data_IF_758583956359
#
_entry.id   IF_758583956359
#
_cell.length_a   1.000
_cell.length_b   1.000
_cell.length_c   1.000
_cell.angle_alpha   90.00
_cell.angle_beta   90.00
_cell.angle_gamma   90.00
#
_symmetry.space_group_name_H-M   'P 1'
#
loop_
_entity.id
_entity.type
_entity.pdbx_description
1 polymer ?
#
# COMPACT_ATOMS: atom_id res chain seq x y z
N UNK A 1 31.48 -0.65 11.56
CA UNK A 1 30.23 -1.60 10.48
C UNK A 1 29.17 -0.14 9.84
N UNK A 2 28.44 0.34 10.51
CA UNK A 2 27.44 1.10 10.41
C UNK A 2 27.64 1.86 9.24
N UNK A 3 28.78 2.29 8.82
CA UNK A 3 29.12 3.22 7.71
C UNK A 3 28.98 2.74 6.50
N UNK A 4 29.74 1.45 6.40
CA UNK A 4 30.12 1.40 5.42
C UNK A 4 28.95 0.04 4.62
N UNK A 5 27.75 -0.06 5.39
CA UNK A 5 26.37 -0.45 4.93
C UNK A 5 25.74 0.43 4.72
N UNK A 6 25.78 1.48 4.88
CA UNK A 6 24.86 3.15 4.04
C UNK A 6 24.77 2.75 2.95
N UNK A 7 25.59 2.61 2.19
CA UNK A 7 25.61 2.95 0.76
C UNK A 7 25.83 1.25 -0.41
N UNK A 8 25.75 0.49 0.26
CA UNK A 8 25.35 -1.21 -0.07
C UNK A 8 24.48 -1.96 0.28
N UNK A 9 23.35 -1.22 1.51
CA UNK A 9 22.26 -2.44 2.07
C UNK A 9 20.75 -1.75 0.59
N UNK A 10 20.90 -2.91 -0.21
CA UNK A 10 19.94 -2.80 -1.27
C UNK A 10 18.70 -3.65 -0.82
N UNK A 11 18.72 -4.41 0.16
CA UNK A 11 17.56 -5.65 0.58
C UNK A 11 17.29 -5.73 2.06
N UNK A 12 16.08 -5.44 2.46
CA UNK A 12 15.85 -5.88 3.85
C UNK A 12 14.51 -6.70 3.75
N UNK A 13 15.15 -8.05 4.72
CA UNK A 13 13.41 -9.13 5.09
C UNK A 13 13.55 -8.61 6.45
N UNK A 14 12.43 -8.54 6.94
CA UNK A 14 11.95 -9.13 8.24
C UNK A 14 10.46 -10.11 8.16
N UNK A 15 10.74 -11.40 8.77
CA UNK A 15 9.73 -11.99 8.98
C UNK A 15 9.50 -12.55 10.56
N UNK A 16 8.31 -12.50 10.53
CA UNK A 16 8.24 -12.92 12.31
C UNK A 16 7.26 -14.38 11.99
N UNK A 17 7.76 -14.89 12.50
CA UNK A 17 7.02 -16.72 12.40
C UNK A 17 6.16 -17.28 13.03
N UNK A 18 6.12 -16.81 14.18
CA UNK A 18 4.81 -16.63 15.31
C UNK A 18 4.58 -15.21 15.86
N UNK A 19 2.98 -15.23 15.99
CA UNK A 19 2.72 -13.98 17.26
C UNK A 19 1.77 -14.70 17.93
N UNK A 20 1.69 -15.06 19.34
CA UNK A 20 0.32 -15.43 19.43
C UNK A 20 -0.37 -14.41 19.52
N UNK A 21 -2.15 -14.87 19.39
CA UNK A 21 -3.30 -13.68 19.21
C UNK A 21 -3.49 -13.08 20.37
N UNK A 22 -2.33 -12.65 21.09
CA UNK A 22 -2.91 -11.66 22.67
C UNK A 22 -3.19 -10.57 22.14
N UNK A 23 -4.23 -10.29 22.12
CA UNK A 23 -4.76 -9.10 21.46
C UNK A 23 -4.37 -7.94 22.60
N UNK A 24 -3.26 -6.88 21.88
CA UNK A 24 -3.40 -5.80 23.04
C UNK A 24 -2.02 -5.33 23.26
N UNK A 25 -0.84 -6.22 22.90
CA UNK A 25 0.61 -5.87 23.10
C UNK A 25 1.75 -5.78 21.85
N UNK A 26 0.93 -5.57 20.84
CA UNK A 26 1.84 -5.14 19.75
C UNK A 26 2.42 -4.00 19.45
N UNK A 27 3.62 -3.76 19.72
CA UNK A 27 4.87 -3.03 19.70
C UNK A 27 4.30 -2.11 18.43
N UNK A 28 3.95 -0.97 19.55
CA UNK A 28 3.25 0.44 18.43
C UNK A 28 4.79 1.13 17.79
N UNK A 29 5.59 0.67 17.31
CA UNK A 29 6.77 1.23 16.97
C UNK A 29 7.02 1.83 15.41
N UNK A 30 6.53 2.62 14.81
CA UNK A 30 6.94 3.16 14.16
C UNK A 30 8.68 4.02 13.80
N UNK A 31 8.99 4.07 14.97
CA UNK A 31 10.61 4.01 15.33
C UNK A 31 11.22 3.02 14.67
N UNK A 32 10.90 1.47 14.93
CA UNK A 32 11.41 0.50 14.28
C UNK A 32 11.98 0.77 13.15
N UNK A 33 11.07 1.23 11.88
CA UNK A 33 11.17 1.89 10.69
C UNK A 33 12.57 3.00 10.57
N UNK A 34 12.68 3.95 11.40
CA UNK A 34 13.55 5.30 11.20
C UNK A 34 15.08 4.61 11.31
N UNK A 35 15.57 3.72 11.70
CA UNK A 35 17.07 3.82 11.84
C UNK A 35 17.20 2.98 9.64
N UNK A 36 15.84 2.45 8.80
CA UNK A 36 16.11 2.13 7.80
C UNK A 36 16.88 3.14 6.93
N UNK A 37 15.65 4.48 7.36
CA UNK A 37 15.97 5.57 6.32
C UNK A 37 17.51 6.46 6.31
N UNK A 38 18.47 5.89 6.88
CA UNK A 38 19.79 6.56 6.94
C UNK A 38 20.27 5.09 5.24
N UNK A 39 19.98 4.15 5.26
CA UNK A 39 20.06 3.50 4.15
C UNK A 39 19.72 4.14 2.73
N UNK A 40 19.96 4.84 1.81
CA UNK A 40 19.25 5.40 0.12
C UNK A 40 19.31 4.89 -0.72
N UNK A 41 20.31 3.26 -0.78
CA UNK A 41 20.49 2.43 -1.63
C UNK A 41 19.77 1.28 -1.90
N UNK A 42 18.50 1.78 -0.71
CA UNK A 42 16.96 0.28 -0.59
C UNK A 42 16.43 0.20 -1.61
N UNK A 43 16.70 -1.09 -2.52
CA UNK A 43 15.93 -1.50 -3.18
C UNK A 43 14.55 -2.27 -2.86
N UNK A 44 14.73 -2.88 -1.74
CA UNK A 44 13.61 -3.99 -1.41
C UNK A 44 13.70 -4.09 0.04
N UNK A 45 12.41 -3.59 0.68
CA UNK A 45 11.96 -3.68 1.53
C UNK A 45 10.58 -4.35 1.78
N UNK A 46 11.12 -5.99 2.83
CA UNK A 46 9.54 -6.64 2.91
C UNK A 46 9.47 -6.67 4.46
N UNK A 47 8.87 -6.21 5.18
CA UNK A 47 8.86 -6.67 6.38
C UNK A 47 7.21 -7.44 6.89
N UNK A 48 7.34 -8.29 6.78
CA UNK A 48 6.60 -9.00 7.18
C UNK A 48 6.38 -9.75 8.65
N UNK A 49 5.78 -8.46 9.22
CA UNK A 49 5.76 -8.98 11.17
C UNK A 49 4.23 -8.22 11.56
N UNK A 50 3.68 -8.95 12.50
CA UNK A 50 2.59 -8.78 13.32
C UNK A 50 3.09 -7.18 14.01
N UNK A 51 3.24 -6.06 13.39
CA UNK A 51 3.61 -4.79 14.00
C UNK A 51 2.28 -3.81 13.71
N UNK A 52 2.01 -2.77 14.77
CA UNK A 52 1.07 -1.75 14.44
C UNK A 52 1.39 -0.79 13.77
N UNK A 53 1.16 -0.62 12.27
CA UNK A 53 1.23 0.46 11.85
C UNK A 53 0.29 1.72 12.03
N UNK A 54 0.17 1.61 13.53
CA UNK A 54 -1.40 2.77 13.95
C UNK A 54 -0.71 4.39 13.49
N UNK A 55 0.00 4.86 13.95
CA UNK A 55 1.40 5.64 13.79
C UNK A 55 1.74 5.73 12.40
N UNK A 56 1.64 5.18 11.59
CA UNK A 56 1.98 5.52 10.42
C UNK A 56 1.27 6.08 9.60
N UNK A 57 1.49 7.15 9.23
CA UNK A 57 0.84 8.40 8.91
C UNK A 57 1.64 8.93 7.29
N UNK A 58 1.12 10.11 6.49
CA UNK A 58 1.68 10.16 5.20
C UNK A 58 2.89 10.72 5.46
N UNK A 59 3.54 11.47 6.68
CA UNK A 59 4.59 11.81 6.85
C UNK A 59 5.76 11.57 6.88
N UNK A 60 5.76 10.05 7.60
CA UNK A 60 6.15 8.45 7.70
C UNK A 60 6.51 8.37 6.24
N UNK A 61 5.09 7.83 5.51
CA UNK A 61 5.77 7.84 3.78
C UNK A 61 6.13 8.85 3.37
N UNK A 62 6.24 9.69 3.41
CA UNK A 62 7.27 10.97 2.86
C UNK A 62 8.43 10.79 3.09
N UNK A 63 9.02 10.55 4.36
CA UNK A 63 10.34 10.30 4.89
C UNK A 63 10.70 9.10 4.42
N UNK A 64 10.00 8.16 4.33
CA UNK A 64 10.61 6.79 3.37
C UNK A 64 10.70 7.31 1.73
N UNK A 65 9.59 7.66 1.53
CA UNK A 65 10.11 7.93 -0.57
C UNK A 65 10.83 8.64 -0.75
N UNK A 66 11.45 9.83 0.21
CA UNK A 66 12.43 10.72 0.57
C UNK A 66 14.07 9.92 0.50
N UNK A 67 13.93 8.65 1.79
CA UNK A 67 15.23 8.23 1.78
C UNK A 67 15.21 7.03 1.13
N UNK A 68 14.53 6.42 0.56
CA UNK A 68 14.47 5.49 -0.87
C UNK A 68 14.41 6.10 -1.80
N UNK A 69 15.09 6.28 -2.70
CA UNK A 69 14.59 7.03 -4.22
C UNK A 69 14.78 6.08 -5.22
N UNK A 70 15.32 4.78 -5.04
CA UNK A 70 15.88 3.99 -5.54
C UNK A 70 14.75 2.45 -5.60
N UNK A 71 14.07 2.82 -4.51
CA UNK A 71 12.70 1.70 -3.77
C UNK A 71 12.29 1.49 -4.48
N UNK A 72 12.00 -0.15 -5.26
CA UNK A 72 11.51 -1.06 -6.14
C UNK A 72 9.95 -1.78 -5.87
N UNK A 73 10.55 -2.37 -4.66
CA UNK A 73 9.32 -3.20 -3.87
C UNK A 73 9.69 -2.56 -2.45
N UNK A 74 8.50 -2.66 -2.08
CA UNK A 74 7.83 -2.10 -0.50
C UNK A 74 6.77 -2.93 -0.54
N UNK A 75 6.81 -3.64 0.77
CA UNK A 75 5.70 -4.64 1.42
C UNK A 75 6.23 -4.59 2.98
N UNK A 76 4.83 -3.54 3.61
CA UNK A 76 4.76 -3.75 5.23
C UNK A 76 3.51 -4.11 5.98
N UNK A 77 3.44 -5.40 5.99
CA UNK A 77 3.27 -6.07 6.71
C UNK A 77 1.36 -6.82 6.25
N UNK A 78 1.84 -6.31 4.52
CA UNK A 78 0.61 -6.53 3.89
C UNK A 78 -0.30 -8.25 3.70
N UNK A 79 0.27 -9.01 4.19
CA UNK A 79 -0.13 -10.16 4.79
C UNK A 79 -0.10 -11.07 5.80
N UNK A 80 0.35 -10.08 6.82
CA UNK A 80 0.53 -10.45 8.31
C UNK A 80 0.43 -9.58 9.35
N UNK A 81 0.16 -8.15 8.80
CA UNK A 81 -0.54 -7.14 10.04
C UNK A 81 -1.98 -7.32 10.18
N UNK A 82 -2.71 -7.81 11.02
CA UNK A 82 -4.49 -8.20 11.25
C UNK A 82 -4.76 -6.78 12.12
N UNK A 83 -5.85 -6.64 11.29
CA UNK A 83 -6.76 -5.75 11.85
C UNK A 83 -6.30 -3.90 12.62
N UNK A 84 -4.98 -3.85 12.20
CA UNK A 84 -4.61 -2.84 12.68
C UNK A 84 -4.52 -1.84 11.96
N UNK A 85 -5.37 -0.63 12.27
CA UNK A 85 -5.91 0.67 11.23
C UNK A 85 -4.31 1.26 10.66
N UNK A 86 -4.30 1.71 9.67
CA UNK A 86 -3.35 3.01 9.20
C UNK A 86 -3.78 4.49 9.34
N UNK A 87 -2.96 5.16 9.63
CA UNK A 87 -3.40 6.63 9.33
C UNK A 87 -2.60 7.00 8.02
N UNK A 88 -1.99 6.45 6.92
CA UNK A 88 -2.06 6.75 5.96
C UNK A 88 -3.28 6.64 4.82
N UNK A 89 -3.28 7.40 4.17
CA UNK A 89 -4.33 7.82 3.04
C UNK A 89 -4.25 7.66 1.48
N UNK A 90 -4.50 7.65 0.86
CA UNK A 90 -4.52 7.73 -0.35
C UNK A 90 -3.68 8.49 -1.34
N UNK A 91 -3.41 10.10 -0.66
CA UNK A 91 -2.41 10.65 -0.43
C UNK A 91 -1.09 10.44 -0.14
N UNK A 92 -1.10 9.50 0.85
CA UNK A 92 0.97 8.82 0.76
C UNK A 92 0.74 8.48 -0.46
N UNK A 93 0.58 7.98 -0.92
CA UNK A 93 0.71 7.25 -2.55
C UNK A 93 1.49 8.09 -2.99
N UNK A 94 0.91 9.40 -2.88
CA UNK A 94 1.91 10.07 -4.14
C UNK A 94 3.35 10.05 -3.49
N UNK A 95 3.81 10.16 -2.30
CA UNK A 95 4.97 10.70 -2.60
C UNK A 95 6.28 9.29 -3.38
N UNK A 96 5.27 8.09 -2.88
CA UNK A 96 6.16 7.11 -4.36
C UNK A 96 6.20 7.82 -5.46
N UNK A 97 5.14 8.18 -5.84
CA UNK A 97 5.13 8.53 -7.52
C UNK A 97 6.07 9.82 -7.71
N UNK A 98 6.02 10.66 -6.46
CA UNK A 98 7.24 11.79 -6.59
C UNK A 98 8.61 11.02 -6.40
N UNK A 99 9.04 10.37 -5.62
CA UNK A 99 10.79 10.13 -5.15
C UNK A 99 11.10 8.75 -5.11
N UNK A 100 9.78 7.70 -5.83
CA UNK A 100 10.25 6.52 -5.95
C UNK A 100 10.04 5.93 -7.47
N UNK A 101 10.32 6.40 -8.47
CA UNK A 101 9.98 6.34 -9.79
C UNK A 101 10.42 4.90 -10.20
N UNK A 102 11.19 4.11 -9.47
CA UNK A 102 11.03 2.90 -9.89
C UNK A 102 10.29 1.68 -9.42
N UNK A 103 9.57 1.98 -8.39
CA UNK A 103 8.86 1.47 -7.35
C UNK A 103 7.72 0.69 -8.93
N UNK A 104 7.63 -0.82 -8.47
CA UNK A 104 6.81 -1.78 -8.61
C UNK A 104 5.96 -2.59 -8.17
N UNK A 105 5.87 -2.65 -6.88
CA UNK A 105 5.31 -3.38 -6.34
C UNK A 105 5.16 -2.69 -4.99
N UNK A 106 4.04 -2.47 -4.14
CA UNK A 106 3.97 -2.09 -2.91
C UNK A 106 3.04 -2.61 -2.51
N UNK A 107 3.02 -2.95 -0.60
CA UNK A 107 2.32 -3.70 -0.06
C UNK A 107 1.67 -2.71 1.14
N UNK A 108 1.06 -2.66 1.58
CA UNK A 108 0.39 -1.20 2.64
C UNK A 108 -1.07 -1.34 3.34
N UNK A 109 -1.34 -0.91 3.83
CA UNK A 109 -2.63 -0.72 4.79
C UNK A 109 -2.51 1.06 4.40
N UNK A 110 -3.78 1.41 4.29
CA UNK A 110 -4.33 2.30 4.26
C UNK A 110 -5.47 3.18 4.62
N UNK A 111 -6.33 4.33 4.94
CA UNK A 111 -7.48 4.40 5.42
C UNK A 111 -8.04 5.17 3.56
N UNK A 112 -8.68 4.38 3.23
CA UNK A 112 -9.31 5.02 1.70
C UNK A 112 -10.97 5.34 2.19
N UNK A 113 -11.08 5.40 3.51
CA UNK A 113 -12.53 5.96 3.87
C UNK A 113 -12.56 7.69 3.56
N UNK A 114 -11.53 8.08 3.57
CA UNK A 114 -10.75 9.85 3.17
C UNK A 114 -11.37 10.45 2.02
N UNK A 115 -11.80 11.75 2.07
CA UNK A 115 -11.74 12.39 0.82
C UNK A 115 -10.55 11.76 -0.48
N UNK A 116 -10.70 10.97 -1.66
CA UNK A 116 -10.02 10.95 -2.23
C UNK A 116 -9.92 12.48 -3.13
N UNK A 117 -8.41 12.47 -2.98
CA UNK A 117 -7.62 13.96 -3.63
C UNK A 117 -7.87 14.42 -5.04
N UNK A 118 -8.70 13.62 -5.93
CA UNK A 118 -9.16 13.40 -7.22
C UNK A 118 -8.89 15.08 -7.71
N UNK A 119 -10.32 15.68 -6.78
CA UNK A 119 -10.50 16.95 -7.18
C UNK A 119 -9.34 18.27 -7.24
N UNK A 120 -8.57 17.63 -6.57
CA UNK A 120 -7.20 18.39 -6.52
C UNK A 120 -6.13 18.33 -6.96
N UNK A 121 -6.07 17.20 -8.11
CA UNK A 121 -4.88 16.96 -8.35
C UNK A 121 -4.50 17.61 -9.71
N UNK A 122 -3.43 17.85 -9.89
CA UNK A 122 -3.15 18.75 -11.20
C UNK A 122 -3.13 18.09 -11.95
N UNK A 123 -3.36 18.39 -13.70
CA UNK A 123 -2.91 17.42 -14.29
C UNK A 123 -1.54 16.97 -14.99
N UNK A 124 -1.01 17.83 -14.30
CA UNK A 124 0.54 17.38 -14.09
C UNK A 124 1.01 16.62 -13.08
N UNK A 125 0.16 16.38 -12.24
CA UNK A 125 0.95 15.31 -11.01
C UNK A 125 1.75 14.26 -11.81
N UNK A 126 2.90 13.85 -10.89
CA UNK A 126 3.57 12.63 -11.21
C UNK A 126 3.26 11.45 -11.06
N UNK A 127 3.41 10.36 -11.67
CA UNK A 127 2.51 9.06 -12.14
C UNK A 127 3.53 8.11 -12.05
N UNK A 128 3.65 7.18 -11.57
CA UNK A 128 4.70 6.19 -11.44
C UNK A 128 4.19 4.92 -12.73
N UNK A 129 4.40 5.11 -13.57
CA UNK A 129 4.64 3.87 -14.78
C UNK A 129 5.30 2.37 -14.92
N UNK A 130 6.08 2.47 -14.06
CA UNK A 130 6.72 1.18 -13.27
C UNK A 130 5.70 0.23 -12.42
N UNK A 131 4.66 0.86 -11.63
CA UNK A 131 3.81 0.28 -10.58
C UNK A 131 3.00 -0.75 -11.67
N UNK A 132 3.01 -1.74 -10.26
CA UNK A 132 2.44 -3.27 -11.71
C UNK A 132 1.42 -3.82 -10.49
N UNK A 133 2.18 -3.74 -9.30
CA UNK A 133 1.38 -4.75 -8.42
C UNK A 133 1.27 -3.61 -6.86
N UNK A 134 -0.24 -3.84 -6.61
CA UNK A 134 -0.95 -3.06 -5.02
C UNK A 134 -1.24 -4.21 -4.34
N UNK A 135 -1.00 -4.11 -3.48
CA UNK A 135 -1.58 -5.41 -1.59
C UNK A 135 -1.64 -4.27 -1.08
N UNK A 136 -3.24 -4.07 -0.84
CA UNK A 136 -3.87 -3.42 0.31
C UNK A 136 -4.27 -3.84 1.91
N UNK A 137 -4.18 -4.86 1.67
CA UNK A 137 -4.25 -5.84 2.95
C UNK A 137 -5.63 -5.37 3.52
N UNK A 138 -5.51 -5.19 4.72
CA UNK A 138 -7.17 -4.93 5.47
C UNK A 138 -7.38 -3.12 5.33
N UNK A 139 -6.67 -2.70 4.27
CA UNK A 139 -7.05 -1.07 3.99
C UNK A 139 -8.35 -0.75 4.11
N UNK A 140 -8.86 -0.04 4.84
CA UNK A 140 -10.53 0.24 4.42
C UNK A 140 -11.23 1.38 3.40
N UNK A 141 -12.54 0.92 2.89
CA UNK A 141 -13.39 1.42 1.92
C UNK A 141 -14.06 1.19 1.54
N UNK A 142 -15.47 1.86 1.06
CA UNK A 142 -16.55 2.00 1.41
C UNK A 142 -17.12 1.78 0.03
N UNK A 143 -18.09 0.94 -0.57
CA UNK A 143 -18.64 0.79 -1.68
C UNK A 143 -18.75 2.42 -2.12
N UNK A 144 -19.19 2.89 -1.68
CA UNK A 144 -19.46 4.71 -2.37
C UNK A 144 -17.95 5.00 -2.95
N UNK A 145 -17.61 4.49 -2.25
CA UNK A 145 -15.38 5.37 -2.53
C UNK A 145 -15.28 4.69 -3.60
N UNK A 146 -15.26 3.41 -4.41
CA UNK A 146 -15.02 2.19 -5.27
C UNK A 146 -14.37 3.38 -6.58
N UNK A 147 -15.41 3.37 -6.82
CA UNK A 147 -15.02 4.67 -8.60
C UNK A 147 -14.02 5.77 -8.18
N UNK A 148 -14.50 6.15 -7.08
CA UNK A 148 -13.12 7.51 -6.59
C UNK A 148 -11.66 7.03 -6.92
N UNK A 149 -11.83 6.07 -5.74
CA UNK A 149 -10.54 5.29 -5.35
C UNK A 149 -10.02 4.71 -7.20
N UNK A 150 -10.59 3.79 -7.27
CA UNK A 150 -10.32 3.23 -9.20
C UNK A 150 -9.57 4.29 -9.77
N UNK A 151 -10.42 5.51 -10.10
CA UNK A 151 -9.98 6.42 -10.86
C UNK A 151 -8.45 7.60 -10.24
N UNK A 152 -8.84 7.35 -9.37
CA UNK A 152 -7.12 7.96 -8.58
C UNK A 152 -6.22 6.88 -8.70
N UNK A 153 -6.40 5.51 -8.42
CA UNK A 153 -5.28 4.52 -8.39
C UNK A 153 -4.72 4.47 -10.18
N UNK A 154 -5.63 4.54 -11.18
CA UNK A 154 -5.77 4.64 -12.66
C UNK A 154 -4.86 5.86 -13.01
N UNK A 155 -5.01 7.17 -12.31
CA UNK A 155 -4.18 8.44 -12.44
C UNK A 155 -3.03 8.41 -12.27
N UNK A 156 -2.55 7.52 -10.98
CA UNK A 156 -0.82 7.52 -10.44
C UNK A 156 -0.17 6.51 -10.62
N UNK A 157 -1.22 4.97 -10.82
CA UNK A 157 -0.41 4.17 -11.25
C UNK A 157 -1.30 3.03 -12.83
N UNK A 158 -0.63 4.15 -13.77
CA UNK A 158 -1.44 3.36 -15.29
C UNK A 158 -1.46 2.55 -15.78
N UNK A 159 -0.59 1.52 -15.13
CA UNK A 159 0.17 0.60 -15.84
C UNK A 159 -0.03 -0.97 -14.46
N UNK A 160 -1.13 -0.56 -13.32
CA UNK A 160 -1.05 -1.12 -12.40
C UNK A 160 -1.92 -2.41 -12.97
N UNK A 161 -1.43 -3.78 -12.77
CA UNK A 161 -2.29 -5.07 -13.49
C UNK A 161 -2.70 -5.76 -12.24
N UNK A 162 -1.91 -5.43 -10.71
CA UNK A 162 -2.69 -6.88 -9.90
C UNK A 162 -2.97 -5.72 -8.54
N UNK A 163 -4.14 -5.67 -8.30
CA UNK A 163 -4.54 -5.16 -7.65
C UNK A 163 -5.30 -6.52 -6.29
N UNK A 164 -4.13 -6.44 -5.39
CA UNK A 164 -5.19 -7.77 -4.53
C UNK A 164 -5.53 -6.73 -2.87
N UNK A 165 -6.39 -7.60 -2.17
CA UNK A 165 -6.43 -7.55 -0.77
C UNK A 165 -6.08 -8.65 -0.08
N UNK A 166 -5.57 -8.41 1.64
CA UNK A 166 -5.85 -9.57 2.53
C UNK A 166 -6.71 -10.96 2.16
N UNK A 167 -6.42 -12.18 2.55
CA UNK A 167 -7.42 -13.07 2.15
C UNK A 167 -8.01 -13.60 3.72
N UNK A 168 -8.95 -13.20 4.06
CA UNK A 168 -10.33 -13.87 4.71
C UNK A 168 -9.90 -14.18 6.63
N UNK A 169 -10.21 -13.37 7.51
CA UNK A 169 -10.54 -14.01 8.69
C UNK A 169 -11.84 -14.50 9.35
N UNK A 170 -13.01 -14.46 8.16
CA UNK A 170 -14.08 -15.02 8.24
C UNK A 170 -15.05 -13.82 9.37
N UNK A 171 -15.04 -12.61 9.58
CA UNK A 171 -15.47 -11.74 9.75
C UNK A 171 -16.33 -11.24 8.77
N UNK A 172 -18.42 -10.93 9.04
CA UNK A 172 -19.08 -10.20 8.37
C UNK A 172 -18.83 -8.97 7.88
N UNK A 173 -17.93 -8.23 8.79
CA UNK A 173 -17.62 -6.21 8.29
C UNK A 173 -16.27 -6.68 7.35
N UNK A 174 -16.09 -7.50 7.28
CA UNK A 174 -14.40 -7.55 6.38
C UNK A 174 -14.92 -8.11 4.85
N UNK A 175 -15.87 -8.20 4.41
CA UNK A 175 -16.54 -8.88 3.10
C UNK A 175 -16.97 -7.88 2.82
N UNK A 176 -17.61 -6.62 3.15
CA UNK A 176 -17.55 -5.38 2.35
C UNK A 176 -16.78 -4.87 2.18
N UNK A 177 -15.43 -4.49 2.95
CA UNK A 177 -14.31 -3.74 2.57
C UNK A 177 -13.40 -4.99 1.79
N UNK A 178 -13.68 -6.10 1.69
CA UNK A 178 -12.83 -7.04 0.29
C UNK A 178 -13.86 -7.13 -0.68
N UNK A 179 -14.94 -6.88 -1.14
CA UNK A 179 -15.99 -6.79 -2.05
C UNK A 179 -15.75 -5.14 -2.51
N UNK A 180 -15.64 -4.29 -1.96
CA UNK A 180 -14.98 -3.08 -2.44
C UNK A 180 -13.60 -3.20 -3.19
N UNK A 181 -12.88 -3.55 -2.53
CA UNK A 181 -11.28 -3.46 -2.92
C UNK A 181 -11.21 -4.63 -4.33
N UNK A 182 -12.04 -5.66 -4.32
CA UNK A 182 -12.13 -6.41 -5.47
C UNK A 182 -13.10 -5.73 -6.63
N UNK A 183 -14.13 -5.17 -6.54
CA UNK A 183 -14.74 -4.12 -7.95
C UNK A 183 -13.49 -2.64 -7.85
N UNK A 184 -12.56 -2.25 -7.21
CA UNK A 184 -11.50 -1.51 -7.71
C UNK A 184 -10.63 -2.14 -8.18
N UNK A 185 -10.05 -3.44 -7.79
CA UNK A 185 -9.21 -4.04 -8.80
C UNK A 185 -9.44 -4.20 -10.24
N UNK A 186 -11.14 -4.75 -10.57
CA UNK A 186 -11.77 -4.85 -11.81
C UNK A 186 -11.19 -3.97 -12.30
N UNK A 187 -11.88 -2.45 -11.46
CA UNK A 187 -11.84 -0.88 -12.87
C UNK A 187 -10.69 -0.42 -12.85
N UNK A 188 -9.36 -0.95 -12.14
CA UNK A 188 -8.25 -0.36 -12.22
C UNK A 188 -7.26 -1.07 -13.47
N UNK A 189 -7.61 -2.61 -13.33
CA UNK A 189 -7.20 -3.83 -14.30
C UNK A 189 -8.10 -4.01 -15.48
N UNK A 190 -9.15 -3.98 -15.39
CA UNK A 190 -9.71 -3.81 -16.73
C UNK A 190 -9.26 -2.41 -18.15
N UNK A 191 -9.36 -3.54 -19.18
CA UNK A 191 -8.76 -2.81 -20.38
C UNK A 191 -9.89 -1.45 -20.53
N UNK A 192 -9.47 -0.57 -21.02
CA UNK A 192 -10.90 0.42 -21.61
C UNK A 192 -12.16 0.36 -22.06
N UNK A 193 -11.87 -1.29 -23.09
CA UNK A 193 -12.22 -1.62 -23.92
C UNK A 193 -13.55 -2.59 -23.62
N UNK A 194 -13.07 -3.49 -22.04
CA UNK A 194 -14.10 -4.79 -21.38
C UNK A 194 -14.80 -3.90 -20.24
N UNK A 195 -16.08 -3.79 -20.81
CA UNK A 195 -17.23 -3.30 -19.57
C UNK A 195 -17.29 -4.13 -18.65
N UNK A 196 -16.55 -3.68 -17.15
CA UNK A 196 -16.76 -4.73 -16.27
C UNK A 196 -17.39 -5.38 -15.58
N UNK A 197 -19.03 -4.81 -16.00
CA UNK A 197 -20.42 -4.86 -15.44
C UNK A 197 -21.11 -6.01 -16.23
N UNK A 198 -20.36 -6.50 -17.15
CA UNK A 198 -20.78 -7.16 -18.11
C UNK A 198 -20.90 -9.12 -17.75
N UNK A 199 -19.94 -9.37 -16.96
CA UNK A 199 -19.91 -10.49 -15.64
C UNK A 199 -21.10 -10.72 -14.50
N UNK A 200 -21.52 -9.49 -14.17
CA UNK A 200 -22.36 -9.13 -13.24
C UNK A 200 -23.96 -9.60 -13.06
N UNK A 201 -24.32 -9.30 -14.63
CA UNK A 201 -25.88 -9.54 -15.46
C UNK A 201 -26.02 -10.86 -15.66
N UNK A 202 -25.21 -11.54 -16.00
CA UNK A 202 -26.03 -13.06 -16.31
C UNK A 202 -25.55 -14.50 -14.81
N UNK A 203 -26.83 -14.43 -14.18
CA UNK A 203 -27.24 -15.23 -13.50
C UNK A 203 -28.44 -15.15 -13.39
#
# INVERSE_FOLDING_TARGET
>A
MIQHCRHTLKRVYGFQDHYPDTIGEHPRDDYALRPLLAFPYLEYVWINACISFENMDNTLIHDMACAWPHLRELDLGSTSCWGLPSQVTLEGLLQFCEHCPELCSLGLTMNALATVPLLQMPESQPANLHMKALQVGNSRTGIEQVNAVARFLRRIYPNLRHLSCYKEDGTVGWLLIRVAWLMVGDIVTSDENENPMASYWTQ
#
